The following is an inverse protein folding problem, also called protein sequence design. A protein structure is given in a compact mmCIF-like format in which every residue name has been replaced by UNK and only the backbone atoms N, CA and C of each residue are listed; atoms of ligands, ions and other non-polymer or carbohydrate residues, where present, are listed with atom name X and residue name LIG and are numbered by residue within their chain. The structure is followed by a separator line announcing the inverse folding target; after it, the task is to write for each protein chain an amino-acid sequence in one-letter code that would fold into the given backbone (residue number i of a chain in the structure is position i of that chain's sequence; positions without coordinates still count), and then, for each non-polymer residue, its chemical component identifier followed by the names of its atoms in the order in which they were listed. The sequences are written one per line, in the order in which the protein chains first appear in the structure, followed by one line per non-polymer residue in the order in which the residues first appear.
data_IF_580286763938
#
_entry.id   IF_580286763938
#
_cell.length_a   1.000
_cell.length_b   1.000
_cell.length_c   1.000
_cell.angle_alpha   90.00
_cell.angle_beta   90.00
_cell.angle_gamma   90.00
#
_symmetry.space_group_name_H-M   'P 1'
#
loop_
_entity.id
_entity.type
_entity.pdbx_description
1 polymer ?
#
# COMPACT_ATOMS: atom_id res chain seq x y z
N UNK A 1 4.81 -28.50 5.88
CA UNK A 1 3.94 -27.53 4.70
C UNK A 1 4.61 -25.89 4.72
N UNK A 2 5.36 -25.34 4.14
CA UNK A 2 6.13 -23.90 4.72
C UNK A 2 4.59 -22.84 4.83
N UNK A 3 4.33 -22.53 4.50
CA UNK A 3 2.74 -21.97 4.99
C UNK A 3 2.22 -22.33 6.17
N UNK A 4 1.85 -23.94 6.48
CA UNK A 4 1.68 -23.55 8.17
C UNK A 4 2.36 -23.33 8.91
N UNK A 5 3.57 -23.45 8.79
CA UNK A 5 5.04 -22.76 9.54
C UNK A 5 4.48 -21.53 9.89
N UNK A 6 3.83 -20.42 9.36
CA UNK A 6 3.65 -18.69 9.74
C UNK A 6 2.42 -19.19 10.89
N UNK A 7 1.47 -20.65 11.31
CA UNK A 7 0.68 -20.83 12.58
C UNK A 7 1.80 -21.22 13.75
N UNK A 8 2.43 -21.80 13.27
CA UNK A 8 4.06 -22.11 14.57
C UNK A 8 4.70 -20.84 14.90
N UNK A 9 4.79 -19.90 13.99
CA UNK A 9 5.55 -18.79 14.22
C UNK A 9 4.72 -18.00 15.07
N UNK A 10 3.42 -17.81 14.77
CA UNK A 10 3.09 -16.86 15.68
C UNK A 10 1.79 -16.07 14.83
N UNK A 11 2.67 -15.77 13.36
CA UNK A 11 2.53 -14.95 12.66
C UNK A 11 1.04 -15.09 12.27
N UNK A 12 0.23 -15.89 11.79
CA UNK A 12 -0.96 -16.41 11.94
C UNK A 12 -1.85 -17.13 12.62
N UNK A 13 -2.87 -17.08 12.62
CA UNK A 13 -3.14 -17.94 13.86
C UNK A 13 -4.03 -19.07 13.35
N UNK A 14 -4.73 -18.51 12.54
CA UNK A 14 -5.47 -19.70 11.32
C UNK A 14 -5.33 -19.54 9.63
N UNK A 15 -4.19 -19.99 9.51
CA UNK A 15 -3.87 -20.12 7.93
C UNK A 15 -5.12 -20.54 6.99
N UNK A 16 -5.68 -22.06 7.53
CA UNK A 16 -6.81 -22.87 6.96
C UNK A 16 -7.85 -22.19 7.03
N UNK A 17 -8.20 -21.23 7.03
CA UNK A 17 -9.06 -20.07 6.75
C UNK A 17 -8.99 -19.32 5.81
N UNK A 18 -7.79 -19.54 4.69
CA UNK A 18 -7.25 -19.46 3.06
C UNK A 18 -8.46 -19.80 2.32
N UNK A 19 -8.36 -20.93 2.41
CA UNK A 19 -9.56 -22.02 2.10
C UNK A 19 -10.92 -21.54 1.45
N UNK A 20 -11.43 -20.62 2.59
CA UNK A 20 -12.83 -20.36 2.89
C UNK A 20 -13.35 -19.34 1.83
N UNK A 21 -11.81 -18.54 1.65
CA UNK A 21 -12.28 -17.21 0.81
C UNK A 21 -12.40 -17.33 -0.94
N UNK A 22 -12.91 -16.48 -1.65
CA UNK A 22 -13.08 -16.07 -2.74
C UNK A 22 -12.61 -15.07 -3.35
N UNK A 23 -11.38 -15.11 -3.96
CA UNK A 23 -11.13 -13.58 -5.06
C UNK A 23 -11.34 -13.68 -6.25
N UNK A 24 -11.80 -12.33 -6.72
CA UNK A 24 -12.03 -12.20 -7.95
C UNK A 24 -10.68 -11.58 -8.58
N UNK A 25 -10.53 -11.64 -9.73
CA UNK A 25 -9.22 -11.18 -10.37
C UNK A 25 -9.65 -10.77 -11.96
N UNK A 26 -9.79 -9.26 -12.09
CA UNK A 26 -9.72 -8.67 -13.32
C UNK A 26 -8.82 -7.83 -13.85
N UNK A 27 -8.87 -8.67 -15.25
CA UNK A 27 -7.12 -8.33 -16.18
C UNK A 27 -6.29 -9.12 -15.41
N UNK A 28 -6.26 -10.65 -16.36
CA UNK A 28 -5.15 -11.45 -16.28
C UNK A 28 -3.90 -10.90 -17.23
N UNK A 29 -3.71 -10.14 -17.05
CA UNK A 29 -2.33 -9.28 -17.97
C UNK A 29 -0.72 -9.68 -16.72
N UNK A 30 0.00 -8.85 -16.80
CA UNK A 30 1.32 -9.32 -16.05
C UNK A 30 1.22 -9.26 -14.67
N UNK A 31 0.45 -8.20 -13.81
CA UNK A 31 0.47 -8.16 -12.77
C UNK A 31 -0.71 -9.23 -12.15
N UNK A 32 -1.96 -9.41 -12.95
CA UNK A 32 -3.18 -10.70 -11.94
C UNK A 32 -2.93 -11.53 -12.49
N UNK A 33 -2.02 -11.71 -13.68
CA UNK A 33 -1.30 -13.27 -13.99
C UNK A 33 -0.34 -14.13 -12.55
N UNK A 34 0.46 -13.37 -12.80
CA UNK A 34 1.22 -13.60 -10.93
C UNK A 34 0.47 -13.49 -9.60
N UNK A 35 -0.70 -12.64 -9.55
CA UNK A 35 -1.43 -12.51 -8.34
C UNK A 35 -1.83 -14.10 -8.40
N UNK A 36 -2.45 -13.91 -9.63
CA UNK A 36 -3.66 -15.26 -9.27
C UNK A 36 -2.56 -16.71 -8.95
N UNK A 37 -1.60 -17.00 -9.23
CA UNK A 37 -0.71 -17.79 -9.30
C UNK A 37 -0.47 -17.47 -8.31
N UNK A 38 0.35 -16.66 -7.20
CA UNK A 38 0.25 -16.87 -5.77
C UNK A 38 -0.54 -17.09 -4.93
N UNK A 39 -2.01 -16.12 -5.46
CA UNK A 39 -2.96 -16.69 -4.34
C UNK A 39 -3.72 -18.05 -4.38
N UNK A 40 -3.12 -18.96 -5.72
CA UNK A 40 -3.49 -20.24 -6.15
C UNK A 40 -2.47 -21.06 -5.25
N UNK A 41 -1.08 -20.68 -5.15
CA UNK A 41 0.11 -21.23 -4.59
C UNK A 41 -0.29 -20.92 -2.79
N UNK A 42 -1.26 -19.75 -2.49
CA UNK A 42 -1.51 -19.77 -1.07
C UNK A 42 -2.21 -20.77 -0.18
N UNK A 43 -3.15 -21.29 -1.82
CA UNK A 43 -4.48 -22.69 -1.54
C UNK A 43 -5.67 -21.33 -1.37
N UNK A 44 -6.06 -20.42 -1.55
CA UNK A 44 -7.32 -19.79 -1.86
C UNK A 44 -8.23 -20.59 -2.25
N UNK A 45 -9.48 -20.39 -1.72
CA UNK A 45 -10.81 -21.47 -1.66
C UNK A 45 -11.30 -21.38 -3.25
N UNK A 46 -11.02 -20.34 -3.66
CA UNK A 46 -11.92 -20.15 -5.15
C UNK A 46 -11.45 -18.85 -5.46
N UNK A 47 -10.80 -19.02 -7.33
CA UNK A 47 -10.48 -17.86 -8.02
C UNK A 47 -11.79 -17.42 -9.14
N UNK A 48 -11.99 -15.93 -9.08
CA UNK A 48 -12.58 -16.11 -10.43
C UNK A 48 -11.53 -15.06 -10.72
N UNK A 49 -11.44 -15.33 -12.74
CA UNK A 49 -11.26 -14.47 -13.43
C UNK A 49 -11.69 -13.64 -14.64
N UNK A 50 -11.18 -12.85 -14.61
CA UNK A 50 -11.62 -11.95 -16.01
C UNK A 50 -10.88 -11.04 -16.66
N UNK A 51 -10.92 -11.52 -17.99
CA UNK A 51 -10.16 -11.36 -19.35
C UNK A 51 -10.76 -10.98 -20.52
N UNK A 52 -10.56 -10.06 -21.41
CA UNK A 52 -11.50 -10.35 -22.61
C UNK A 52 -10.03 -10.30 -23.76
N UNK A 53 -8.96 -10.05 -23.34
CA UNK A 53 -7.60 -10.10 -24.04
C UNK A 53 -7.35 -11.70 -24.54
N UNK A 54 -6.34 -11.94 -25.89
CA UNK A 54 -6.00 -13.37 -25.94
C UNK A 54 -4.58 -13.05 -25.38
N UNK A 55 -3.78 -14.13 -25.28
CA UNK A 55 -2.26 -14.34 -25.24
C UNK A 55 -1.48 -14.10 -26.68
N UNK A 56 -1.17 -12.73 -26.52
CA UNK A 56 0.04 -12.31 -27.44
C UNK A 56 1.88 -12.80 -27.32
N UNK A 57 2.58 -12.69 -28.53
CA UNK A 57 3.67 -13.05 -28.89
C UNK A 57 4.55 -12.35 -27.92
N UNK A 58 3.73 -10.75 -27.86
CA UNK A 58 4.42 -9.38 -27.16
C UNK A 58 4.50 -9.58 -25.75
N UNK A 59 3.80 -10.22 -25.10
CA UNK A 59 3.37 -10.17 -23.73
C UNK A 59 4.27 -11.63 -23.52
N UNK A 60 5.25 -12.16 -24.02
CA UNK A 60 6.18 -12.67 -23.38
C UNK A 60 7.24 -12.36 -22.62
N UNK A 61 7.46 -10.88 -22.94
CA UNK A 61 8.37 -10.02 -21.65
C UNK A 61 7.72 -10.24 -20.14
N UNK A 62 6.86 -10.78 -20.00
CA UNK A 62 5.88 -11.01 -19.04
C UNK A 62 6.05 -11.91 -18.19
N UNK A 63 5.81 -12.11 -16.71
CA UNK A 63 5.93 -13.76 -16.38
C UNK A 63 4.48 -13.91 -16.79
N UNK A 64 4.31 -15.38 -16.23
CA UNK A 64 3.27 -16.42 -16.29
C UNK A 64 2.99 -16.96 -17.86
N UNK A 65 2.89 -16.41 -18.36
CA UNK A 65 2.45 -16.94 -20.09
C UNK A 65 3.77 -17.44 -21.01
N UNK A 66 3.05 -18.48 -21.50
CA UNK A 66 4.08 -19.37 -22.28
C UNK A 66 3.82 -19.10 -23.82
N UNK A 67 4.86 -19.42 -24.43
CA UNK A 67 4.86 -18.66 -26.42
C UNK A 67 3.51 -20.10 -26.98
N UNK A 68 3.56 -20.98 -26.46
CA UNK A 68 2.37 -22.14 -27.33
C UNK A 68 1.27 -21.54 -26.47
N UNK A 69 1.01 -20.92 -25.93
CA UNK A 69 -0.18 -20.56 -25.66
C UNK A 69 -0.91 -18.94 -26.02
N UNK A 70 -0.16 -18.43 -27.07
CA UNK A 70 -0.49 -17.56 -28.05
C UNK A 70 -1.95 -18.15 -28.57
N UNK A 71 -2.52 -17.01 -28.76
CA UNK A 71 -3.84 -17.22 -29.45
C UNK A 71 -4.82 -17.58 -28.34
N UNK A 72 -4.76 -17.97 -27.20
CA UNK A 72 -5.81 -18.81 -26.42
C UNK A 72 -6.12 -17.68 -26.03
N UNK A 73 -7.64 -17.40 -25.25
CA UNK A 73 -7.43 -16.26 -23.90
C UNK A 73 -6.75 -16.31 -22.91
N UNK A 74 -6.55 -15.06 -22.40
CA UNK A 74 -5.85 -15.10 -21.14
C UNK A 74 -6.56 -15.75 -19.99
N UNK A 75 -7.59 -16.19 -20.01
CA UNK A 75 -8.72 -16.34 -18.93
C UNK A 75 -8.44 -18.08 -19.31
N UNK A 76 -8.54 -18.47 -20.46
CA UNK A 76 -8.28 -20.17 -20.52
C UNK A 76 -7.03 -20.57 -20.18
N UNK A 77 -5.88 -19.85 -20.91
CA UNK A 77 -4.44 -20.41 -20.45
C UNK A 77 -3.79 -19.73 -19.03
N UNK A 78 -4.38 -18.87 -18.42
CA UNK A 78 -4.18 -18.85 -17.17
C UNK A 78 -5.11 -20.25 -16.45
N UNK A 79 -6.60 -20.46 -16.58
CA UNK A 79 -7.32 -21.27 -15.78
C UNK A 79 -6.19 -23.20 -16.02
N UNK A 80 -5.73 -23.33 -17.31
CA UNK A 80 -4.74 -24.62 -17.11
C UNK A 80 -3.43 -24.64 -16.70
N UNK A 81 -2.67 -23.25 -16.59
CA UNK A 81 -1.65 -23.31 -16.05
C UNK A 81 -1.76 -23.03 -14.27
N UNK A 82 -2.89 -22.96 -14.00
CA UNK A 82 -3.44 -22.09 -12.40
C UNK A 82 -3.47 -24.28 -12.16
N UNK A 83 -4.75 -24.49 -12.58
CA UNK A 83 -4.94 -26.14 -12.28
C UNK A 83 -3.65 -27.06 -11.76
N UNK A 84 -2.60 -27.03 -12.93
CA UNK A 84 -1.63 -27.64 -12.31
C UNK A 84 -0.98 -27.84 -11.05
N UNK A 85 -1.67 -26.38 -10.44
CA UNK A 85 -0.44 -26.37 -9.83
C UNK A 85 -1.37 -26.80 -8.37
N UNK A 86 -2.98 -26.63 -8.33
CA UNK A 86 -3.82 -26.99 -7.44
C UNK A 86 -5.01 -27.63 -7.83
N UNK A 87 -4.80 -29.10 -7.82
CA UNK A 87 -6.10 -29.76 -8.14
C UNK A 87 -7.85 -29.73 -7.76
N UNK A 88 -7.53 -28.71 -6.83
CA UNK A 88 -8.69 -28.48 -5.95
C UNK A 88 -9.76 -27.13 -5.93
N UNK A 89 -8.98 -25.66 -6.80
CA UNK A 89 -9.70 -24.42 -6.87
C UNK A 89 -10.70 -24.73 -7.86
N UNK A 90 -11.59 -24.45 -7.70
CA UNK A 90 -13.04 -24.47 -9.19
C UNK A 90 -12.27 -22.81 -9.41
N UNK A 91 -11.77 -22.70 -10.51
CA UNK A 91 -11.76 -21.40 -11.11
C UNK A 91 -13.04 -20.97 -12.20
N UNK A 92 -13.44 -20.31 -11.75
CA UNK A 92 -15.00 -19.40 -12.54
C UNK A 92 -14.48 -18.85 -13.50
N UNK A 93 -14.50 -18.62 -14.96
CA UNK A 93 -13.84 -18.08 -15.80
C UNK A 93 -15.09 -17.11 -16.17
N UNK A 94 -14.92 -15.72 -16.45
CA UNK A 94 -16.24 -14.87 -17.23
C UNK A 94 -15.29 -13.63 -17.62
N UNK A 95 -16.05 -12.91 -19.06
CA UNK A 95 -15.60 -11.87 -19.69
C UNK A 95 -16.44 -11.10 -19.16
N UNK A 96 -15.62 -9.76 -18.68
CA UNK A 96 -16.49 -8.66 -18.17
C UNK A 96 -15.67 -7.63 -18.79
N UNK A 97 -16.36 -6.21 -19.22
CA UNK A 97 -15.83 -5.35 -20.27
C UNK A 97 -15.77 -3.77 -19.70
N UNK A 98 -15.54 -3.82 -18.06
CA UNK A 98 -15.32 -2.69 -17.31
C UNK A 98 -14.56 -2.19 -16.26
N UNK A 99 -13.38 -1.65 -16.83
CA UNK A 99 -12.79 -0.92 -15.95
C UNK A 99 -11.94 0.21 -16.44
N UNK A 100 -12.35 1.45 -16.44
CA UNK A 100 -11.76 2.52 -17.01
C UNK A 100 -10.91 3.67 -16.25
N UNK A 101 -9.30 3.83 -16.16
CA UNK A 101 -8.47 4.03 -15.27
C UNK A 101 -8.83 5.66 -15.33
N UNK A 102 -8.38 6.58 -14.93
CA UNK A 102 -7.99 7.85 -14.49
C UNK A 102 -8.12 8.87 -15.95
N UNK A 103 -9.17 8.36 -17.02
CA UNK A 103 -9.68 9.16 -18.20
C UNK A 103 -10.99 9.51 -17.80
N UNK A 104 -11.54 8.90 -17.05
CA UNK A 104 -12.83 9.41 -16.38
C UNK A 104 -12.85 10.45 -15.56
N UNK A 105 -12.00 11.31 -15.01
CA UNK A 105 -12.35 12.31 -14.36
C UNK A 105 -12.01 13.71 -15.41
N UNK A 106 -11.01 13.21 -16.55
CA UNK A 106 -10.66 14.34 -17.37
C UNK A 106 -11.70 14.64 -18.35
N UNK A 107 -12.94 13.29 -18.90
CA UNK A 107 -13.75 13.19 -19.82
C UNK A 107 -13.22 12.88 -21.45
N UNK A 108 -12.17 12.94 -21.21
CA UNK A 108 -10.89 12.63 -22.51
C UNK A 108 -11.30 11.23 -22.86
N UNK A 109 -11.19 11.13 -23.86
CA UNK A 109 -11.69 9.92 -24.44
C UNK A 109 -10.06 8.43 -24.26
N UNK A 110 -10.05 7.79 -23.64
CA UNK A 110 -8.94 6.99 -23.83
C UNK A 110 -8.51 7.01 -25.40
N UNK A 111 -8.74 6.62 -25.97
CA UNK A 111 -8.21 6.31 -27.00
C UNK A 111 -7.16 7.55 -28.08
N UNK A 112 -7.73 8.84 -27.55
CA UNK A 112 -7.10 10.28 -27.52
C UNK A 112 -5.65 10.22 -27.06
N UNK A 113 -5.54 9.33 -25.82
CA UNK A 113 -3.97 9.20 -25.31
C UNK A 113 -3.37 8.36 -25.70
N UNK A 114 -3.88 7.22 -26.41
CA UNK A 114 -2.98 6.11 -27.15
C UNK A 114 -2.52 6.52 -28.12
N UNK A 115 -1.13 6.71 -28.44
CA UNK A 115 -0.63 7.03 -30.16
C UNK A 115 -0.58 5.31 -30.90
N UNK A 116 -1.14 5.12 -31.65
CA UNK A 116 -0.79 3.76 -32.21
C UNK A 116 1.04 3.45 -32.56
N UNK A 117 0.72 2.29 -31.93
CA UNK A 117 2.85 1.21 -31.99
C UNK A 117 3.33 2.30 -30.76
N UNK A 118 3.27 2.92 -29.64
CA UNK A 118 3.65 2.63 -28.42
C UNK A 118 3.42 2.27 -27.34
N UNK A 119 3.60 1.12 -27.08
CA UNK A 119 3.55 0.28 -26.54
C UNK A 119 3.88 1.30 -24.75
N UNK A 120 2.84 0.89 -23.33
CA UNK A 120 3.39 1.29 -22.52
C UNK A 120 4.58 0.26 -22.04
N UNK A 121 6.13 0.72 -21.73
CA UNK A 121 6.99 0.12 -21.36
C UNK A 121 7.00 -0.52 -20.23
N UNK A 122 7.02 -1.76 -19.88
CA UNK A 122 6.54 -2.75 -18.58
C UNK A 122 7.89 -4.16 -18.42
N UNK A 123 8.71 -3.73 -17.37
CA UNK A 123 9.28 -4.82 -16.65
C UNK A 123 8.74 -5.74 -15.84
N UNK A 124 8.95 -7.00 -15.90
CA UNK A 124 8.40 -8.03 -15.22
C UNK A 124 8.87 -8.10 -14.17
N UNK A 125 9.78 -7.12 -13.61
CA UNK A 125 10.53 -7.17 -11.91
C UNK A 125 9.26 -6.36 -11.66
N UNK A 126 8.84 -5.08 -11.99
CA UNK A 126 8.22 -4.00 -11.34
C UNK A 126 6.71 -4.89 -11.18
N UNK A 127 6.02 -5.66 -12.10
CA UNK A 127 5.11 -6.10 -11.85
C UNK A 127 5.06 -7.41 -11.03
N UNK A 128 6.23 -8.20 -10.78
CA UNK A 128 6.37 -9.05 -9.59
C UNK A 128 6.26 -8.45 -8.48
N UNK A 129 7.08 -7.06 -8.29
CA UNK A 129 7.08 -6.34 -6.80
C UNK A 129 5.41 -6.08 -6.71
N UNK A 130 4.76 -5.13 -7.77
CA UNK A 130 3.52 -4.99 -7.14
C UNK A 130 2.34 -6.21 -7.29
N UNK A 131 2.87 -7.35 -8.18
CA UNK A 131 1.57 -8.60 -7.92
C UNK A 131 1.81 -9.09 -6.35
N UNK A 132 3.38 -8.87 -5.71
CA UNK A 132 3.69 -9.53 -4.43
C UNK A 132 3.05 -8.90 -2.94
N UNK A 133 3.34 -7.41 -3.86
CA UNK A 133 2.93 -6.40 -2.52
C UNK A 133 1.44 -6.42 -2.48
N UNK A 134 0.42 -6.45 -3.56
CA UNK A 134 -0.92 -6.86 -3.66
C UNK A 134 -1.50 -7.87 -3.14
N UNK A 135 -0.84 -9.24 -3.47
CA UNK A 135 -1.27 -10.46 -2.78
C UNK A 135 -0.71 -10.44 -1.09
N UNK A 136 -0.27 -10.16 -0.53
CA UNK A 136 0.76 -9.73 0.87
C UNK A 136 -0.25 -9.13 1.59
N UNK A 137 -0.98 -7.81 0.49
CA UNK A 137 -2.19 -7.32 1.30
C UNK A 137 -3.80 -7.77 1.73
N UNK A 138 -3.78 -8.28 0.37
CA UNK A 138 -4.62 -9.22 0.65
C UNK A 138 -4.74 -10.71 1.44
N UNK A 139 -3.57 -11.29 1.75
CA UNK A 139 -3.65 -12.24 2.69
C UNK A 139 -3.42 -11.18 4.21
N UNK A 140 -3.19 -10.15 4.56
CA UNK A 140 -2.93 -9.55 5.74
C UNK A 140 -4.83 -9.16 5.67
N UNK A 141 -5.43 -8.72 4.82
CA UNK A 141 -6.76 -8.57 5.01
C UNK A 141 -7.48 -9.85 4.96
N UNK A 142 -7.18 -10.84 4.54
CA UNK A 142 -8.44 -12.29 5.22
C UNK A 142 -7.91 -12.89 6.08
N UNK A 143 -6.44 -12.84 6.31
CA UNK A 143 -6.65 -13.48 7.43
C UNK A 143 -6.30 -12.78 8.59
N UNK A 144 -6.38 -11.13 8.54
CA UNK A 144 -6.18 -10.86 10.24
C UNK A 144 -4.50 -11.00 10.57
N UNK A 145 -3.83 -10.59 9.98
CA UNK A 145 -2.48 -10.34 10.36
C UNK A 145 -1.83 -9.25 10.15
N UNK A 146 -0.96 -8.42 10.70
CA UNK A 146 -0.29 -7.28 10.83
C UNK A 146 -0.85 -5.73 10.06
N UNK A 147 -0.64 -4.95 9.61
CA UNK A 147 -1.29 -4.06 9.12
C UNK A 147 -1.72 -3.76 7.85
N UNK A 148 -2.84 -3.52 7.46
CA UNK A 148 -3.62 -3.63 6.14
C UNK A 148 -3.00 -2.15 5.66
N UNK A 149 -2.18 -1.86 4.70
CA UNK A 149 -2.42 -1.23 3.75
C UNK A 149 -3.11 -0.07 2.90
N UNK A 150 -4.15 0.62 2.95
CA UNK A 150 -5.00 1.11 2.09
C UNK A 150 -4.18 2.30 0.98
N UNK A 151 -3.54 2.32 0.82
CA UNK A 151 -2.99 2.99 -0.73
C UNK A 151 -1.11 2.44 0.12
N UNK A 152 0.01 2.04 -1.04
CA UNK A 152 1.00 1.41 -1.02
C UNK A 152 1.84 1.85 -2.54
N UNK A 153 2.66 2.81 -2.64
CA UNK A 153 2.78 2.97 -3.60
C UNK A 153 4.33 2.62 -4.07
N UNK A 154 5.16 2.33 -4.75
CA UNK A 154 6.49 1.85 -5.20
C UNK A 154 6.64 2.74 -6.30
N UNK A 155 8.06 3.49 -5.89
CA UNK A 155 9.25 4.30 -6.96
C UNK A 155 10.11 3.25 -6.87
N UNK A 156 10.39 2.49 -8.41
CA UNK A 156 11.48 1.51 -8.61
C UNK A 156 12.79 2.53 -8.74
N UNK A 157 13.07 3.41 -8.85
CA UNK A 157 14.40 4.91 -9.09
C UNK A 157 14.85 5.02 -7.60
N UNK A 158 13.76 4.73 -7.27
CA UNK A 158 14.69 5.80 -5.50
C UNK A 158 13.92 4.48 -4.21
N UNK A 159 13.79 3.59 -4.78
CA UNK A 159 13.69 2.30 -3.65
C UNK A 159 12.82 2.89 -2.88
N UNK A 160 11.56 3.83 -2.89
CA UNK A 160 10.69 4.16 -2.20
C UNK A 160 9.39 3.81 -2.28
N UNK A 161 9.08 3.40 -1.17
CA UNK A 161 7.44 2.69 -0.98
C UNK A 161 6.48 3.85 -0.10
N UNK A 162 5.80 4.77 -0.37
CA UNK A 162 5.25 5.93 0.29
C UNK A 162 3.70 4.94 0.44
N UNK A 163 3.61 4.79 2.24
CA UNK A 163 2.26 4.27 2.17
C UNK A 163 0.99 5.85 3.05
N UNK A 164 -0.04 5.78 2.43
CA UNK A 164 -0.95 6.80 2.75
C UNK A 164 -2.45 6.32 3.31
N UNK A 165 -3.46 7.28 3.25
CA UNK A 165 -4.99 6.85 3.98
C UNK A 165 -5.42 7.78 3.04
N UNK A 166 -6.24 7.11 2.21
CA UNK A 166 -7.05 8.18 1.27
C UNK A 166 -8.41 8.14 2.05
N UNK A 167 -8.87 9.01 2.56
CA UNK A 167 -10.32 9.48 2.70
C UNK A 167 -11.06 9.72 1.38
N UNK A 168 -12.54 9.27 1.94
CA UNK A 168 -13.64 9.45 0.93
C UNK A 168 -14.08 11.37 0.80
N UNK A 169 -14.00 11.63 -0.99
CA UNK A 169 -14.52 12.76 -1.01
C UNK A 169 -15.83 13.05 -0.52
N UNK A 170 -16.23 13.82 0.43
CA UNK A 170 -17.74 13.88 0.27
C UNK A 170 -18.39 14.60 -0.46
N UNK A 171 -17.43 15.37 -1.50
CA UNK A 171 -18.51 16.02 -2.87
C UNK A 171 -18.30 14.93 -3.60
N UNK A 172 -18.16 13.90 -3.34
CA UNK A 172 -18.62 12.89 -4.52
C UNK A 172 -19.13 12.51 -6.03
N UNK A 173 -18.83 12.78 -6.96
CA UNK A 173 -19.88 12.67 -8.13
C UNK A 173 -20.86 11.85 -8.02
N UNK A 174 -20.45 10.30 -8.15
CA UNK A 174 -21.04 8.91 -7.44
C UNK A 174 -21.83 9.36 -6.60
N UNK A 175 -22.71 9.27 -6.88
CA UNK A 175 -24.09 9.03 -5.81
C UNK A 175 -23.99 8.42 -4.80
N UNK A 176 -23.42 6.47 -5.20
CA UNK A 176 -23.68 5.62 -4.98
C UNK A 176 -22.55 5.49 -3.54
N UNK A 177 -20.85 6.37 -4.32
CA UNK A 177 -19.84 6.85 -3.37
C UNK A 177 -20.59 7.52 -2.11
N UNK A 178 -21.19 8.15 -2.36
CA UNK A 178 -22.07 9.23 -1.11
C UNK A 178 -23.29 8.70 -0.21
N UNK A 179 -24.01 7.68 -0.60
CA UNK A 179 -24.77 6.82 -0.03
C UNK A 179 -23.80 6.28 0.98
N UNK A 180 -23.09 5.10 0.35
CA UNK A 180 -21.94 4.43 1.20
C UNK A 180 -21.50 5.05 2.31
N UNK A 181 -20.84 5.92 2.19
CA UNK A 181 -20.01 7.15 3.12
C UNK A 181 -20.91 7.69 4.44
N UNK A 182 -22.08 7.28 3.93
CA UNK A 182 -23.63 8.10 5.26
C UNK A 182 -23.78 6.96 6.01
N UNK A 183 -24.11 5.30 5.26
CA UNK A 183 -23.98 4.19 5.49
C UNK A 183 -22.62 3.59 6.59
N UNK A 184 -21.16 4.03 6.16
CA UNK A 184 -20.44 3.71 7.09
C UNK A 184 -20.45 4.70 8.11
N UNK A 185 -20.84 6.06 8.35
CA UNK A 185 -20.91 6.89 9.18
C UNK A 185 -22.00 6.17 10.68
N UNK A 186 -22.80 6.39 10.15
CA UNK A 186 -23.84 5.14 11.13
C UNK A 186 -23.31 3.87 11.50
N UNK A 187 -23.00 3.40 10.71
CA UNK A 187 -21.89 2.05 11.25
C UNK A 187 -20.89 2.56 12.17
N UNK A 188 -20.22 3.87 12.01
CA UNK A 188 -19.42 4.06 13.07
C UNK A 188 -19.52 4.56 14.15
N UNK A 189 -20.79 5.56 14.47
CA UNK A 189 -21.63 5.22 15.54
C UNK A 189 -22.14 4.68 15.92
N UNK A 190 -22.49 3.18 15.83
CA UNK A 190 -23.37 1.88 16.28
C UNK A 190 -21.65 1.08 16.57
N UNK A 191 -20.73 1.38 16.27
CA UNK A 191 -19.45 0.28 16.26
C UNK A 191 -19.22 0.49 17.85
N UNK A 192 -19.32 -0.27 18.63
CA UNK A 192 -18.58 -0.80 20.16
C UNK A 192 -17.46 -0.09 20.00
N UNK A 193 -17.28 1.41 20.69
CA UNK A 193 -15.94 1.66 20.90
C UNK A 193 -14.67 0.57 21.56
N UNK A 194 -13.83 -0.20 21.08
CA UNK A 194 -12.57 -0.98 21.30
C UNK A 194 -11.96 0.09 22.08
N UNK A 195 -12.44 -0.08 23.38
CA UNK A 195 -10.87 0.44 24.31
C UNK A 195 -9.83 -0.19 23.57
N UNK A 196 -8.49 0.58 22.74
CA UNK A 196 -7.47 -0.30 22.59
C UNK A 196 -6.51 -0.64 23.96
N UNK A 197 -6.65 -1.65 24.56
CA UNK A 197 -5.54 -2.48 25.55
C UNK A 197 -4.78 -2.38 24.58
N UNK A 198 -3.92 -1.69 24.72
CA UNK A 198 -2.61 -1.73 24.78
C UNK A 198 -1.99 -3.41 25.41
N UNK A 199 -2.12 -3.92 24.94
CA UNK A 199 -1.21 -5.33 26.01
C UNK A 199 0.21 -5.33 25.31
N UNK A 200 0.60 -4.01 26.50
CA UNK A 200 2.45 -3.72 26.60
C UNK A 200 2.99 -5.47 27.37
N UNK A 201 2.90 -6.40 25.98
CA UNK A 201 3.75 -7.87 26.22
C UNK A 201 5.07 -7.03 27.15
N UNK A 202 5.11 -7.60 28.34
CA UNK A 202 6.46 -7.47 28.90
C UNK A 202 7.15 -8.44 28.67
N UNK A 203 8.62 -7.80 27.53
CA UNK A 203 9.33 -8.68 27.13
C UNK A 203 10.12 -9.46 28.13
N UNK A 204 9.88 -11.28 28.25
CA UNK A 204 10.78 -12.01 29.11
C UNK A 204 11.85 -12.57 27.97
N UNK A 205 13.48 -11.87 29.40
CA UNK A 205 14.36 -12.38 28.64
C UNK A 205 14.64 -14.14 29.49
N UNK A 206 14.74 -15.09 28.68
CA UNK A 206 15.24 -16.32 29.21
C UNK A 206 16.35 -16.24 30.07
N UNK A 207 17.37 -15.93 29.26
CA UNK A 207 18.98 -15.49 30.14
C UNK A 207 19.10 -13.87 30.19
N UNK A 208 19.42 -14.10 31.08
CA UNK A 208 20.24 -12.33 31.63
C UNK A 208 21.28 -12.84 32.89
N UNK A 209 21.98 -13.22 32.56
CA UNK A 209 23.37 -13.83 33.28
C UNK A 209 24.34 -12.68 33.56
N UNK A 210 24.36 -11.64 32.81
CA UNK A 210 25.40 -10.97 32.64
C UNK A 210 24.44 -9.68 33.10
N UNK A 211 23.04 -9.81 33.84
CA UNK A 211 22.65 -8.17 34.49
C UNK A 211 22.50 -7.33 33.05
N UNK A 212 22.27 -7.45 32.15
CA UNK A 212 21.94 -6.30 31.02
C UNK A 212 21.03 -5.64 31.67
N UNK A 213 20.30 -4.51 31.59
CA UNK A 213 19.60 -3.71 32.00
C UNK A 213 19.06 -2.50 30.71
N UNK A 214 18.02 -2.68 30.25
CA UNK A 214 17.48 -1.32 29.64
C UNK A 214 17.55 -0.76 30.10
N UNK A 215 18.59 0.70 29.15
CA UNK A 215 18.48 2.31 29.64
C UNK A 215 18.13 2.63 28.59
N UNK A 216 16.89 3.69 29.01
CA UNK A 216 16.29 4.45 27.86
C UNK A 216 17.56 5.84 27.50
N UNK A 217 17.67 5.85 26.32
CA UNK A 217 18.61 6.34 25.48
C UNK A 217 18.49 7.57 25.52
N UNK A 218 17.23 8.25 26.47
CA UNK A 218 16.75 9.40 26.65
C UNK A 218 15.90 9.56 27.84
N UNK A 219 16.19 10.30 28.94
CA UNK A 219 15.93 10.90 29.93
C UNK A 219 14.40 10.88 29.89
N UNK A 220 13.79 10.74 30.71
CA UNK A 220 12.65 11.80 30.94
C UNK A 220 12.17 13.43 30.95
N UNK A 221 12.69 13.73 31.44
CA UNK A 221 13.62 15.12 31.35
C UNK A 221 14.42 15.59 29.81
N UNK A 222 15.00 15.02 29.37
CA UNK A 222 15.51 14.97 27.87
C UNK A 222 13.91 15.20 26.79
N UNK A 223 13.37 14.31 27.21
CA UNK A 223 11.93 13.99 26.25
C UNK A 223 11.02 15.08 26.51
N UNK A 224 10.75 15.88 28.00
CA UNK A 224 10.44 16.85 28.19
C UNK A 224 10.78 18.20 27.61
N UNK A 225 12.17 18.44 27.55
CA UNK A 225 12.79 19.19 27.33
C UNK A 225 12.92 19.52 25.38
N UNK A 226 12.86 18.41 24.82
CA UNK A 226 12.99 17.97 23.42
C UNK A 226 10.88 18.80 23.03
N UNK A 227 10.25 18.65 23.21
CA UNK A 227 9.13 18.91 23.50
C UNK A 227 9.09 20.27 24.03
N UNK A 228 9.32 21.33 23.46
CA UNK A 228 9.59 22.60 23.78
C UNK A 228 8.40 23.38 24.53
N UNK A 229 7.87 24.08 25.24
CA UNK A 229 7.40 24.52 26.36
C UNK A 229 5.87 24.62 25.84
N UNK A 230 4.82 23.91 26.27
CA UNK A 230 3.51 23.83 25.61
C UNK A 230 2.53 25.00 26.36
N UNK A 231 2.44 25.58 24.97
CA UNK A 231 1.88 27.20 25.41
C UNK A 231 0.10 26.80 26.17
N UNK A 232 0.07 27.29 26.99
CA UNK A 232 -1.83 26.58 27.72
C UNK A 232 -3.04 26.89 27.23
N UNK A 233 -3.08 25.69 26.60
CA UNK A 233 -4.51 26.16 25.90
C UNK A 233 -5.64 24.91 26.64
N UNK A 234 -7.09 25.69 25.92
CA UNK A 234 -8.21 25.20 26.85
C UNK A 234 -8.59 24.12 26.19
N UNK A 235 -9.24 22.97 26.95
CA UNK A 235 -9.33 21.70 26.89
C UNK A 235 -10.24 20.75 25.78
N UNK A 236 -9.19 20.63 24.89
CA UNK A 236 -9.91 20.09 23.67
C UNK A 236 -9.15 20.49 22.63
N UNK A 237 -7.89 21.50 22.28
CA UNK A 237 -6.76 21.89 21.22
C UNK A 237 -6.03 21.38 21.43
N UNK A 238 -5.03 20.63 20.53
CA UNK A 238 -3.45 20.11 20.63
C UNK A 238 -3.15 20.46 19.00
N UNK A 239 -1.64 21.06 19.59
CA UNK A 239 -0.82 21.72 18.55
C UNK A 239 -0.38 20.30 17.61
N UNK A 240 0.38 20.37 16.29
CA UNK A 240 0.72 18.77 16.02
C UNK A 240 1.86 19.09 15.98
N UNK A 241 2.82 20.62 16.17
CA UNK A 241 4.05 20.46 16.56
C UNK A 241 4.41 21.89 17.00
N UNK A 242 5.99 21.67 17.72
CA UNK A 242 5.51 23.14 18.73
C UNK A 242 6.94 23.94 18.38
N UNK A 243 6.93 25.31 18.17
CA UNK A 243 7.79 26.36 17.19
C UNK A 243 8.94 26.35 18.88
N UNK A 244 10.13 26.57 18.21
CA UNK A 244 11.23 26.53 19.05
C UNK A 244 11.17 28.10 19.16
N UNK A 245 11.75 27.90 20.51
CA UNK A 245 11.78 29.65 21.51
C UNK A 245 12.93 30.28 20.06
N UNK A 246 12.87 31.50 19.72
CA UNK A 246 13.61 32.07 19.43
C UNK A 246 14.76 33.04 21.02
N UNK A 247 15.71 32.45 21.23
CA UNK A 247 16.45 33.51 22.08
C UNK A 247 17.47 32.38 22.67
N UNK A 248 19.01 33.17 22.11
CA UNK A 248 20.32 32.44 22.67
C UNK A 248 21.48 31.63 22.69
N UNK A 249 22.21 32.33 21.41
CA UNK A 249 23.53 31.42 21.17
C UNK A 249 24.51 30.79 22.54
N UNK A 250 25.04 29.70 21.54
CA UNK A 250 26.49 28.99 21.27
C UNK A 250 26.82 28.10 21.02
N UNK A 251 27.70 28.13 19.99
CA UNK A 251 29.23 27.17 19.39
C UNK A 251 28.40 25.58 19.10
N UNK A 252 28.00 25.11 18.23
CA UNK A 252 28.56 23.96 17.46
C UNK A 252 28.95 23.81 15.83
N UNK A 253 29.64 24.06 15.38
CA UNK A 253 30.15 24.49 13.59
C UNK A 253 29.79 23.71 12.72
N UNK A 254 28.79 24.40 12.06
CA UNK A 254 28.20 23.89 10.53
C UNK A 254 28.20 25.61 9.83
N UNK A 255 28.64 25.60 8.60
CA UNK A 255 28.84 26.89 7.47
C UNK A 255 27.28 27.24 7.21
N UNK A 256 26.72 28.18 8.32
CA UNK A 256 25.41 28.24 7.48
C UNK A 256 25.99 29.97 7.13
N UNK A 257 25.00 29.88 5.76
CA UNK A 257 25.02 31.16 5.57
C UNK A 257 24.50 32.71 6.17
N UNK A 258 25.37 33.65 5.85
CA UNK A 258 25.11 34.57 6.59
C UNK A 258 23.89 35.35 6.13
N UNK A 259 22.80 35.29 6.99
CA UNK A 259 21.85 36.19 6.81
C UNK A 259 22.37 37.94 6.85
N UNK A 260 22.45 38.07 5.49
CA UNK A 260 22.66 39.44 4.91
C UNK A 260 21.11 40.17 5.08
N UNK A 261 20.56 41.75 6.13
CA UNK A 261 19.62 42.30 6.06
C UNK A 261 18.92 43.15 4.88
N UNK A 262 18.96 42.19 3.53
CA UNK A 262 18.77 42.94 2.32
C UNK A 262 17.70 42.92 2.21
N UNK A 263 16.84 43.59 2.02
CA UNK A 263 15.04 43.27 1.70
C UNK A 263 14.53 42.94 0.67
N UNK A 264 13.77 42.07 0.24
CA UNK A 264 13.25 40.99 -0.96
C UNK A 264 12.88 42.26 -1.70
N UNK A 265 12.41 43.19 -1.61
CA UNK A 265 12.35 44.28 -3.02
C UNK A 265 13.82 45.17 -3.20
N UNK A 266 14.81 44.88 -2.97
CA UNK A 266 15.97 45.48 -3.17
C UNK A 266 16.54 44.38 -4.65
N UNK A 267 16.55 42.92 -3.90
CA UNK A 267 16.93 42.14 -4.26
C UNK A 267 16.19 41.81 -5.53
N UNK A 268 14.94 41.93 -5.86
CA UNK A 268 14.10 41.51 -7.19
C UNK A 268 14.28 42.85 -8.19
N UNK A 269 14.49 44.11 -7.48
CA UNK A 269 15.25 45.37 -8.04
C UNK A 269 16.74 44.99 -8.48
N UNK A 270 17.01 44.44 -8.36
CA UNK A 270 18.82 44.19 -8.87
C UNK A 270 18.64 43.35 -9.98
N UNK A 271 17.77 42.29 -9.85
CA UNK A 271 17.83 41.19 -10.81
C UNK A 271 16.92 41.95 -12.12
N UNK A 272 16.04 43.08 -11.94
CA UNK A 272 15.77 43.54 -13.25
C UNK A 272 16.60 44.40 -14.09
N UNK A 273 17.76 45.11 -13.32
CA UNK A 273 18.53 45.58 -13.89
C UNK A 273 20.19 44.69 -14.53
N UNK A 274 19.73 43.13 -14.32
CA UNK A 274 20.74 42.78 -15.41
C UNK A 274 20.12 41.99 -16.74
#
# INVERSE_FOLDING_TARGET
SRLMALKRMGIVADYEKIRTFTVVVVGVGGVGSVTAEMLTRCGIGKLLLFDYDKVELANMNRLFFQPHQAGLSKVEAAKETLRLHLEKIPCCVFLLQCAPPLVVAANVDEKTLKREGVCAASLPTTMGVVAGLLVQNVLKYLLGFGSVSYYLGYNAMQDFFPTMTMKPNPSCDDRSCRFRQEEYKQKEVTRPKQQLVEETEEIVHENNDWGIVLVSEISEEELKAASGPMPDLPEGITVAYTVPDKEGDTDTTGETVQETEESLEELMATMKRL
#
